data_IF_392763730865
#
_entry.id   IF_392763730865
#
_cell.length_a   1.000
_cell.length_b   1.000
_cell.length_c   1.000
_cell.angle_alpha   90.00
_cell.angle_beta   90.00
_cell.angle_gamma   90.00
#
_symmetry.space_group_name_H-M   'P 1'
#
loop_
_entity.id
_entity.type
_entity.pdbx_description
1 polymer ?
#
# COMPACT_ATOMS: atom_id res chain seq x y z
N UNK A 1 18.56 21.97 -60.86
CA UNK A 1 18.57 20.40 -60.20
C UNK A 1 18.56 20.91 -58.71
N UNK A 2 18.07 19.47 -58.21
CA UNK A 2 18.38 19.84 -56.36
C UNK A 2 16.89 20.79 -55.77
N UNK A 3 15.72 20.34 -56.18
CA UNK A 3 14.80 20.07 -55.03
C UNK A 3 14.36 19.43 -54.36
N UNK A 4 15.57 18.96 -53.51
CA UNK A 4 16.47 18.22 -52.40
C UNK A 4 16.73 18.67 -51.35
N UNK A 5 15.69 19.56 -50.25
CA UNK A 5 16.35 19.83 -48.94
C UNK A 5 14.89 19.76 -48.24
N UNK A 6 13.45 19.61 -48.95
CA UNK A 6 12.11 20.68 -48.45
C UNK A 6 11.55 19.01 -47.66
N UNK A 7 12.00 17.52 -47.44
CA UNK A 7 11.81 16.47 -46.38
C UNK A 7 12.48 16.58 -45.35
N UNK A 8 11.75 16.92 -44.11
CA UNK A 8 11.10 18.05 -43.49
C UNK A 8 9.32 16.79 -43.60
N UNK A 9 9.67 16.05 -43.65
CA UNK A 9 8.62 14.67 -43.46
C UNK A 9 8.75 14.28 -42.02
N UNK A 10 8.70 15.33 -40.99
CA UNK A 10 7.87 13.72 -39.96
C UNK A 10 9.01 12.92 -39.47
N UNK A 11 9.99 13.73 -39.10
CA UNK A 11 10.84 12.67 -37.86
C UNK A 11 10.34 13.36 -36.66
N UNK A 12 9.42 13.45 -36.47
CA UNK A 12 8.71 13.29 -34.99
C UNK A 12 8.96 12.16 -34.45
N UNK A 13 9.96 12.13 -34.48
CA UNK A 13 10.02 10.90 -33.02
C UNK A 13 9.37 11.57 -31.68
N UNK A 14 8.06 11.13 -31.39
CA UNK A 14 7.53 10.92 -29.90
C UNK A 14 8.91 10.67 -29.05
N UNK A 15 9.54 11.55 -28.82
CA UNK A 15 10.61 11.63 -27.43
C UNK A 15 9.56 10.88 -26.56
N UNK A 16 9.58 9.46 -26.17
CA UNK A 16 8.96 8.76 -25.48
C UNK A 16 9.35 9.16 -23.86
N UNK A 17 8.10 10.61 -23.84
CA UNK A 17 8.10 11.00 -22.08
C UNK A 17 7.45 9.64 -21.61
N UNK A 18 8.04 8.71 -20.89
CA UNK A 18 7.38 8.00 -20.06
C UNK A 18 6.77 8.39 -19.24
N UNK A 19 5.60 8.79 -19.32
CA UNK A 19 4.62 9.91 -19.09
C UNK A 19 4.25 9.09 -16.92
N UNK A 20 5.11 10.06 -16.34
CA UNK A 20 5.31 9.82 -14.81
C UNK A 20 3.79 10.06 -14.60
N UNK A 21 3.04 9.42 -13.55
CA UNK A 21 2.22 9.61 -13.18
C UNK A 21 2.15 10.04 -11.80
N UNK A 22 1.07 11.35 -11.91
CA UNK A 22 0.70 12.38 -10.49
C UNK A 22 -0.18 11.67 -9.85
N UNK A 23 -0.47 11.84 -8.60
CA UNK A 23 -1.52 11.73 -7.99
C UNK A 23 -3.20 12.12 -8.63
N UNK A 24 -3.03 13.27 -9.44
CA UNK A 24 -3.65 13.74 -10.56
C UNK A 24 -4.42 12.86 -11.84
N UNK A 25 -3.49 12.28 -12.28
CA UNK A 25 -3.93 11.24 -13.63
C UNK A 25 -3.95 10.25 -13.43
N UNK A 26 -3.09 9.55 -12.06
CA UNK A 26 -3.72 8.10 -12.07
C UNK A 26 -4.88 7.24 -12.03
N UNK A 27 -5.09 6.17 -12.69
CA UNK A 27 -5.98 5.80 -12.60
C UNK A 27 -6.83 5.44 -11.90
N UNK A 28 -8.22 5.79 -11.80
CA UNK A 28 -9.02 5.29 -10.37
C UNK A 28 -9.43 3.52 -10.82
N UNK A 29 -9.27 2.82 -9.99
CA UNK A 29 -9.46 1.12 -10.51
C UNK A 29 -10.98 0.56 -10.74
N UNK A 30 -11.41 1.32 -9.93
CA UNK A 30 -12.90 1.20 -9.65
C UNK A 30 -13.89 1.60 -10.95
N UNK A 31 -13.20 2.71 -11.69
CA UNK A 31 -14.03 3.08 -12.97
C UNK A 31 -13.16 2.88 -14.06
N UNK A 32 -11.78 2.77 -13.69
CA UNK A 32 -10.51 2.81 -14.83
C UNK A 32 -10.25 1.71 -15.15
N UNK A 33 -10.71 0.40 -15.07
CA UNK A 33 -9.64 -1.11 -15.08
C UNK A 33 -8.71 -1.22 -16.38
N UNK A 34 -9.55 -0.41 -17.41
CA UNK A 34 -8.80 -0.37 -18.37
C UNK A 34 -7.23 0.58 -18.64
N UNK A 35 -7.09 1.76 -18.25
CA UNK A 35 -5.94 2.71 -18.04
C UNK A 35 -4.96 1.29 -16.41
N UNK A 36 -5.58 0.85 -15.79
CA UNK A 36 -5.00 0.47 -14.68
C UNK A 36 -4.65 -1.05 -15.19
N UNK A 37 -4.50 -1.31 -16.60
CA UNK A 37 -3.92 -2.70 -16.90
C UNK A 37 -5.05 -3.85 -15.98
N UNK A 38 -6.01 -3.96 -16.03
CA UNK A 38 -7.17 -4.94 -15.12
C UNK A 38 -8.26 -5.36 -15.87
N UNK A 39 -8.43 -6.25 -16.00
CA UNK A 39 -10.00 -6.83 -16.91
C UNK A 39 -11.28 -6.21 -16.35
N UNK A 40 -11.37 -6.28 -15.35
CA UNK A 40 -12.81 -5.52 -14.46
C UNK A 40 -12.22 -4.87 -13.58
N UNK A 41 -13.07 -3.49 -13.00
CA UNK A 41 -13.01 -2.76 -12.13
C UNK A 41 -12.77 -3.44 -10.62
N UNK A 42 -11.80 -2.79 -9.91
CA UNK A 42 -11.42 -3.16 -8.73
C UNK A 42 -10.60 -2.80 -7.95
N UNK A 43 -10.13 -3.24 -6.77
CA UNK A 43 -9.21 -2.98 -5.86
C UNK A 43 -7.95 -2.05 -6.18
N UNK A 44 -7.34 -3.30 -7.35
CA UNK A 44 -5.73 -2.82 -8.22
C UNK A 44 -5.63 -2.18 -9.15
N UNK A 45 -4.87 -1.21 -8.53
CA UNK A 45 -4.25 -0.55 -10.32
C UNK A 45 -2.67 -0.58 -10.54
N UNK A 46 -2.33 -1.04 -11.57
CA UNK A 46 -0.98 -0.82 -12.14
C UNK A 46 -1.28 -0.97 -13.47
N UNK A 47 -0.50 0.31 -14.04
CA UNK A 47 -0.67 1.12 -15.32
C UNK A 47 0.36 0.84 -15.90
N UNK A 48 1.60 0.52 -15.32
CA UNK A 48 2.69 0.44 -15.73
C UNK A 48 3.17 -0.88 -15.88
N UNK A 49 1.97 -1.93 -16.02
CA UNK A 49 2.45 -3.34 -15.97
C UNK A 49 3.71 -3.89 -15.30
N UNK A 50 3.82 -3.41 -13.66
CA UNK A 50 5.02 -3.98 -13.17
C UNK A 50 4.39 -5.56 -12.66
N UNK A 51 3.08 -5.71 -12.21
CA UNK A 51 2.90 -7.32 -12.09
C UNK A 51 2.27 -8.11 -13.03
N UNK A 52 2.91 -9.17 -12.84
CA UNK A 52 2.23 -10.32 -14.38
C UNK A 52 0.98 -9.97 -14.05
N UNK A 53 0.26 -10.90 -14.88
CA UNK A 53 -1.11 -11.06 -14.66
C UNK A 53 -1.95 -11.94 -13.44
N UNK A 54 -0.76 -13.13 -13.28
CA UNK A 54 -1.19 -14.06 -12.06
C UNK A 54 -1.26 -13.50 -11.18
N UNK A 55 0.05 -12.67 -10.97
CA UNK A 55 -0.44 -12.29 -9.80
C UNK A 55 -1.13 -11.05 -8.97
N UNK A 56 -1.63 -10.17 -10.72
CA UNK A 56 -2.29 -9.21 -10.24
C UNK A 56 -4.21 -9.84 -9.33
N UNK A 57 -4.29 -10.80 -10.67
CA UNK A 57 -5.42 -11.82 -9.95
C UNK A 57 -5.39 -11.99 -8.49
N UNK A 58 -4.41 -13.02 -8.21
CA UNK A 58 -4.11 -13.55 -6.90
C UNK A 58 -4.21 -12.38 -6.02
N UNK A 59 -3.83 -11.37 -5.96
CA UNK A 59 -3.19 -9.88 -5.30
C UNK A 59 -4.96 -9.81 -5.27
N UNK A 60 -5.97 -9.15 -6.01
CA UNK A 60 -7.25 -8.86 -6.44
C UNK A 60 -8.20 -10.11 -5.38
N UNK A 61 -8.28 -11.14 -5.54
CA UNK A 61 -8.77 -12.27 -5.23
C UNK A 61 -8.50 -12.29 -3.31
N UNK A 62 -7.15 -11.86 -3.39
CA UNK A 62 -6.69 -11.33 -1.56
C UNK A 62 -7.42 -10.51 -1.29
N UNK A 63 -7.23 -9.42 -1.55
CA UNK A 63 -7.64 -8.35 -1.31
C UNK A 63 -9.70 -8.13 -0.94
N UNK A 64 -10.57 -9.21 -1.60
CA UNK A 64 -11.69 -9.36 -1.79
C UNK A 64 -11.90 -10.13 -0.66
N UNK A 65 -11.40 -10.66 -0.56
CA UNK A 65 -11.59 -12.12 0.80
C UNK A 65 -11.31 -11.26 1.96
N UNK A 66 -10.34 -10.39 2.05
CA UNK A 66 -9.83 -9.81 3.21
C UNK A 66 -11.02 -8.71 3.66
N UNK A 67 -11.31 -7.77 2.68
CA UNK A 67 -12.73 -7.08 2.64
C UNK A 67 -13.86 -7.72 2.91
N UNK A 68 -13.94 -8.96 2.57
CA UNK A 68 -15.47 -9.88 2.20
C UNK A 68 -15.31 -10.35 4.64
N UNK A 69 -13.86 -10.38 4.92
CA UNK A 69 -14.13 -11.05 6.16
C UNK A 69 -14.56 -9.60 7.39
N UNK A 70 -14.23 -8.77 6.51
CA UNK A 70 -14.91 -7.02 7.49
C UNK A 70 -15.83 -6.78 7.86
N UNK A 71 -16.82 -7.67 7.14
CA UNK A 71 -18.13 -7.53 6.69
C UNK A 71 -18.81 -7.30 8.05
N UNK A 72 -18.72 -8.40 8.91
CA UNK A 72 -18.93 -8.71 10.37
C UNK A 72 -18.78 -7.50 11.16
N UNK A 73 -17.65 -6.52 10.79
CA UNK A 73 -17.27 -5.97 11.98
C UNK A 73 -18.16 -5.02 11.53
N UNK A 74 -18.76 -4.04 13.34
CA UNK A 74 -19.68 -2.86 12.83
C UNK A 74 -18.53 -1.84 13.46
N UNK A 75 -18.39 -1.04 12.21
CA UNK A 75 -18.09 0.43 11.93
C UNK A 75 -19.02 1.65 13.27
N UNK A 76 -17.49 1.38 14.46
CA UNK A 76 -18.06 2.74 15.45
C UNK A 76 -18.11 4.28 15.24
N UNK A 77 -17.54 4.79 14.22
CA UNK A 77 -17.12 5.84 13.80
C UNK A 77 -18.89 6.41 13.67
N UNK A 78 -18.89 7.62 14.52
CA UNK A 78 -19.79 8.68 14.20
C UNK A 78 -20.27 8.84 12.98
N UNK A 79 -19.23 9.52 12.02
CA UNK A 79 -19.45 9.71 10.48
C UNK A 79 -19.83 8.31 9.62
N UNK A 80 -19.87 7.13 9.98
CA UNK A 80 -20.56 6.30 9.64
C UNK A 80 -21.74 5.32 9.78
N UNK A 81 -22.20 5.89 11.00
CA UNK A 81 -23.48 5.66 11.58
C UNK A 81 -24.62 5.67 10.70
N UNK A 82 -24.55 6.55 9.61
CA UNK A 82 -25.80 6.41 8.87
C UNK A 82 -25.87 5.95 6.91
N UNK A 83 -24.68 4.91 7.33
CA UNK A 83 -24.14 3.99 6.31
C UNK A 83 -23.61 2.81 6.56
N UNK A 84 -24.49 2.09 7.03
CA UNK A 84 -23.88 0.53 8.00
C UNK A 84 -23.47 -0.38 6.97
N UNK A 85 -24.17 0.20 5.56
CA UNK A 85 -24.00 -1.05 4.67
C UNK A 85 -22.11 -0.48 3.62
N UNK A 86 -21.54 0.35 4.58
CA UNK A 86 -19.92 0.44 3.83
C UNK A 86 -19.49 0.10 4.35
N UNK A 87 -18.87 -0.93 3.79
CA UNK A 87 -17.48 -1.70 4.81
C UNK A 87 -15.74 -0.85 4.38
N UNK A 88 -14.73 -1.51 5.02
CA UNK A 88 -13.64 -1.07 4.29
C UNK A 88 -13.53 -1.49 2.96
N UNK A 89 -13.12 -0.43 2.57
CA UNK A 89 -12.55 -0.08 1.05
C UNK A 89 -11.03 -0.67 1.16
N UNK A 90 -10.21 -1.33 0.20
CA UNK A 90 -9.00 -1.56 0.23
C UNK A 90 -8.59 -1.04 -1.86
N UNK A 91 -7.76 -0.05 -1.42
CA UNK A 91 -7.30 0.05 -3.30
C UNK A 91 -5.29 -0.16 -2.72
N UNK A 92 -5.40 -0.54 -3.79
CA UNK A 92 -3.49 -1.02 -4.19
C UNK A 92 -3.23 0.16 -6.04
N UNK A 93 -2.53 1.03 -5.28
CA UNK A 93 -1.42 1.53 -6.48
C UNK A 93 -0.12 1.06 -6.73
N UNK A 94 -0.26 0.83 -7.47
CA UNK A 94 1.38 0.35 -8.08
C UNK A 94 1.93 1.15 -9.46
N UNK A 95 2.81 1.90 -9.28
CA UNK A 95 3.33 2.72 -10.18
C UNK A 95 4.90 2.46 -10.23
N UNK A 96 5.43 2.75 -11.34
CA UNK A 96 6.75 3.39 -11.85
C UNK A 96 8.20 4.23 -10.35
N UNK A 97 7.58 4.66 -10.76
CA UNK A 97 8.54 5.89 -10.14
C UNK A 97 6.89 7.22 -9.91
N UNK A 98 7.42 8.12 -8.75
CA UNK A 98 6.43 8.79 -8.86
C UNK A 98 6.73 10.79 -9.33
N UNK A 99 6.28 11.41 -9.75
CA UNK A 99 6.72 12.82 -9.92
C UNK A 99 7.00 12.90 -11.28
N UNK A 100 7.65 14.31 -11.79
CA UNK A 100 8.09 14.44 -12.88
C UNK A 100 9.36 14.66 -13.50
N UNK A 101 10.11 14.82 -12.66
CA UNK A 101 11.39 15.50 -12.68
C UNK A 101 12.39 14.82 -11.64
N UNK A 102 13.23 14.05 -12.72
CA UNK A 102 14.40 13.36 -12.50
C UNK A 102 15.33 13.91 -10.98
N UNK A 103 15.42 13.04 -10.23
CA UNK A 103 16.31 14.14 -9.30
C UNK A 103 15.70 14.53 -8.16
N UNK A 104 14.28 14.88 -7.78
CA UNK A 104 13.84 15.60 -6.56
C UNK A 104 13.50 14.45 -5.95
N UNK A 105 13.52 14.60 -4.49
CA UNK A 105 13.10 13.66 -3.52
C UNK A 105 11.43 13.75 -3.40
N UNK A 106 10.86 12.37 -4.04
CA UNK A 106 9.32 12.44 -4.33
C UNK A 106 8.54 12.02 -2.75
N UNK A 107 8.33 13.13 -2.42
CA UNK A 107 7.38 13.01 -1.39
C UNK A 107 6.25 11.66 -1.41
N UNK A 108 6.01 10.43 -1.28
CA UNK A 108 5.06 9.06 -1.16
C UNK A 108 3.63 9.73 -0.41
N UNK A 109 4.58 9.85 -0.05
CA UNK A 109 3.55 10.13 1.46
C UNK A 109 2.28 11.41 0.94
N UNK A 110 3.17 12.29 0.57
CA UNK A 110 2.17 13.89 -0.62
C UNK A 110 1.21 12.58 -1.47
N UNK A 111 1.88 12.06 -2.08
CA UNK A 111 1.47 11.21 -3.38
C UNK A 111 -0.33 10.50 -3.17
N UNK A 112 0.32 9.82 -1.80
CA UNK A 112 -0.96 9.05 -1.49
C UNK A 112 -1.58 9.22 -1.04
N UNK A 113 -1.99 10.63 -0.32
CA UNK A 113 -2.43 11.12 0.43
C UNK A 113 -3.41 12.20 -0.46
N UNK A 114 -2.90 13.24 -1.56
CA UNK A 114 -3.49 13.55 -2.79
C UNK A 114 -4.66 12.60 -3.57
N UNK A 115 -3.58 11.66 -3.67
CA UNK A 115 -4.26 10.51 -4.68
C UNK A 115 -5.46 9.84 -3.77
N UNK A 116 -5.53 9.12 -2.79
CA UNK A 116 -6.77 9.03 -1.69
C UNK A 116 -8.17 10.32 -1.59
N UNK A 117 -7.30 11.83 -1.54
CA UNK A 117 -8.12 12.93 -1.47
C UNK A 117 -8.88 13.27 -2.51
N UNK A 118 -8.41 12.62 -3.78
CA UNK A 118 -8.55 12.21 -5.34
C UNK A 118 -10.27 11.84 -5.75
N UNK A 119 -9.73 10.57 -5.29
CA UNK A 119 -11.04 8.90 -5.20
C UNK A 119 -11.68 9.39 -4.46
N UNK A 120 -11.66 10.36 -3.14
CA UNK A 120 -12.93 10.16 -2.67
C UNK A 120 -13.78 11.75 -3.11
N UNK A 121 -13.32 12.01 -4.62
CA UNK A 121 -14.16 13.22 -5.06
C UNK A 121 -13.90 14.57 -4.60
N UNK A 122 -12.83 14.57 -3.38
CA UNK A 122 -12.53 15.58 -2.36
C UNK A 122 -14.00 15.70 -1.82
N UNK A 123 -14.35 14.58 -1.04
CA UNK A 123 -15.99 14.75 -0.25
C UNK A 123 -15.49 15.27 1.01
N UNK A 124 -16.20 15.85 1.23
CA UNK A 124 -16.10 16.78 2.25
C UNK A 124 -15.67 15.91 3.47
N UNK A 125 -15.06 16.50 4.89
CA UNK A 125 -14.50 15.36 5.78
C UNK A 125 -15.66 15.08 6.85
N UNK A 126 -16.75 15.48 6.63
CA UNK A 126 -17.59 14.74 7.67
C UNK A 126 -18.59 13.59 6.94
N UNK A 127 -17.87 13.21 5.37
CA UNK A 127 -17.94 11.83 5.44
C UNK A 127 -17.62 10.52 5.83
N UNK A 128 -18.04 9.91 5.76
CA UNK A 128 -17.57 8.11 6.50
C UNK A 128 -16.85 7.99 5.23
N UNK A 129 -15.13 7.99 5.35
CA UNK A 129 -13.91 7.58 4.79
C UNK A 129 -13.20 6.06 5.30
N UNK A 130 -13.86 5.37 4.69
CA UNK A 130 -13.58 3.75 4.80
C UNK A 130 -12.43 3.61 4.06
N UNK A 131 -11.71 4.48 3.27
CA UNK A 131 -10.52 3.89 2.39
C UNK A 131 -9.29 3.83 2.58
N UNK A 132 -8.79 2.44 2.59
CA UNK A 132 -7.31 2.35 2.79
C UNK A 132 -6.68 2.08 1.41
N UNK A 133 -5.50 3.17 1.04
CA UNK A 133 -4.78 3.25 -0.12
C UNK A 133 -3.70 2.86 -0.03
N UNK A 134 -2.96 1.93 -0.44
CA UNK A 134 -1.65 1.24 -0.98
C UNK A 134 -0.72 1.67 -1.51
N UNK A 135 -0.12 2.78 -2.00
CA UNK A 135 0.70 2.86 -2.67
C UNK A 135 2.46 2.41 -2.79
N UNK A 136 2.49 1.59 -3.85
CA UNK A 136 3.58 1.01 -3.90
C UNK A 136 4.45 1.41 -5.39
N UNK A 137 5.54 2.24 -4.99
CA UNK A 137 6.30 2.78 -5.88
C UNK A 137 7.41 1.87 -6.15
N UNK A 138 7.72 0.98 -7.14
CA UNK A 138 8.47 0.33 -7.97
C UNK A 138 10.38 1.25 -7.94
N UNK A 139 10.47 1.94 -8.75
CA UNK A 139 11.51 2.41 -8.77
C UNK A 139 12.45 3.67 -7.69
N UNK A 140 11.49 4.06 -6.62
CA UNK A 140 11.11 4.66 -5.19
C UNK A 140 11.77 3.97 -4.30
N UNK A 141 11.39 2.38 -4.72
CA UNK A 141 11.48 1.13 -3.88
C UNK A 141 11.01 1.68 -2.10
N UNK A 142 9.33 1.88 -2.74
CA UNK A 142 9.12 2.52 -1.38
C UNK A 142 7.15 2.01 -1.22
N UNK A 143 6.80 1.42 -0.26
CA UNK A 143 5.78 1.83 0.06
C UNK A 143 4.93 2.70 1.24
N UNK A 144 3.81 3.37 0.88
CA UNK A 144 3.34 3.92 1.69
C UNK A 144 2.00 3.39 1.39
N UNK A 145 1.16 3.45 3.29
CA UNK A 145 -0.27 3.52 3.14
C UNK A 145 -1.14 4.54 3.82
N UNK A 146 -1.89 4.86 3.22
CA UNK A 146 -2.34 5.77 4.34
C UNK A 146 -4.25 5.55 4.45
N UNK A 147 -4.87 5.98 5.45
CA UNK A 147 -5.89 4.82 5.97
C UNK A 147 -6.64 6.34 5.84
N UNK A 148 -8.23 5.65 6.11
CA UNK A 148 -9.12 6.81 6.05
C UNK A 148 -9.07 7.02 7.58
N UNK A 149 -10.06 8.13 8.06
CA UNK A 149 -10.34 8.56 9.34
C UNK A 149 -11.37 7.82 10.14
N UNK A 150 -12.19 7.06 9.25
CA UNK A 150 -12.88 6.41 9.81
C UNK A 150 -12.98 4.84 9.11
N UNK A 151 -11.84 4.64 8.36
CA UNK A 151 -11.73 3.21 8.57
C UNK A 151 -11.39 2.66 10.13
N UNK A 152 -12.16 1.16 9.93
CA UNK A 152 -11.86 0.55 11.17
C UNK A 152 -10.52 0.48 11.61
N UNK A 153 -9.80 0.80 11.27
CA UNK A 153 -7.78 0.47 11.25
C UNK A 153 -7.36 1.64 11.03
N UNK A 154 -6.98 2.40 12.28
CA UNK A 154 -5.96 3.74 12.44
C UNK A 154 -5.00 4.25 11.80
N UNK A 155 -4.75 4.99 10.86
CA UNK A 155 -3.16 5.33 10.52
C UNK A 155 -2.03 4.77 11.01
N UNK A 156 -2.07 4.89 12.08
CA UNK A 156 -0.59 3.73 12.84
C UNK A 156 -0.37 2.65 13.09
N UNK A 157 -2.08 1.95 13.23
CA UNK A 157 -2.32 0.33 12.97
C UNK A 157 -1.72 -0.08 12.11
N UNK A 158 -2.10 0.67 10.90
CA UNK A 158 -1.79 0.32 9.52
C UNK A 158 -0.32 0.47 9.47
N UNK A 159 -0.05 1.70 9.36
CA UNK A 159 1.30 1.78 9.76
C UNK A 159 2.52 0.92 9.87
N UNK A 160 2.03 0.32 11.64
CA UNK A 160 3.35 -0.23 12.30
C UNK A 160 3.12 -1.99 11.35
N UNK A 161 1.55 -2.05 10.96
CA UNK A 161 1.48 -3.39 10.31
C UNK A 161 2.42 -3.71 9.38
N UNK A 162 2.31 -2.16 8.68
CA UNK A 162 3.26 -2.01 7.25
C UNK A 162 4.47 -2.01 7.52
N UNK A 163 4.93 -1.13 8.57
CA UNK A 163 6.36 -1.01 9.06
C UNK A 163 6.84 -2.48 9.17
N UNK A 164 6.05 -3.17 10.45
CA UNK A 164 6.41 -4.73 10.48
C UNK A 164 7.04 -5.48 9.43
N UNK A 165 5.84 -5.35 8.76
CA UNK A 165 5.92 -6.17 7.54
C UNK A 165 7.38 -5.55 6.44
N UNK A 166 7.35 -4.36 6.21
CA UNK A 166 8.57 -3.45 5.53
C UNK A 166 9.72 -3.13 6.57
N UNK A 167 9.88 -3.52 7.89
CA UNK A 167 11.42 -3.73 8.47
C UNK A 167 11.85 -5.23 7.72
N UNK A 168 11.47 -5.98 7.13
CA UNK A 168 11.89 -7.36 6.66
C UNK A 168 12.48 -6.61 5.01
N UNK A 169 11.87 -5.79 4.57
CA UNK A 169 11.79 -4.54 3.50
C UNK A 169 12.95 -3.51 3.18
N UNK A 170 13.83 -3.36 4.42
CA UNK A 170 14.24 -2.25 4.25
C UNK A 170 15.08 -1.66 3.05
N UNK A 171 14.70 -0.67 2.46
CA UNK A 171 15.41 -0.56 1.11
C UNK A 171 16.86 -0.96 0.79
N UNK A 172 17.78 -1.06 1.72
CA UNK A 172 18.95 -1.85 1.92
C UNK A 172 19.52 -2.90 1.93
N UNK A 173 18.31 -3.70 3.03
CA UNK A 173 18.39 -4.92 3.43
C UNK A 173 17.62 -5.67 2.44
N UNK A 174 16.46 -4.96 1.55
CA UNK A 174 15.29 -5.79 0.75
C UNK A 174 16.14 -6.29 -0.93
N UNK A 175 16.98 -5.13 -1.45
CA UNK A 175 17.66 -5.56 -2.31
C UNK A 175 18.80 -6.34 -2.04
N UNK A 176 19.74 -6.37 -0.87
CA UNK A 176 20.83 -7.65 -0.19
C UNK A 176 20.14 -8.96 -0.06
N UNK A 177 19.07 -9.17 0.66
CA UNK A 177 18.12 -9.51 0.88
C UNK A 177 17.39 -10.89 -0.37
N UNK A 178 16.55 -10.19 -0.75
CA UNK A 178 15.81 -10.86 -2.27
C UNK A 178 16.30 -10.36 -3.51
N UNK A 179 17.42 -9.72 -3.66
CA UNK A 179 18.52 -9.97 -4.83
C UNK A 179 17.71 -8.65 -5.82
N UNK A 180 18.12 -8.67 -6.99
CA UNK A 180 17.72 -7.38 -8.16
C UNK A 180 17.23 -7.93 -8.84
N UNK A 181 16.21 -9.19 -8.35
CA UNK A 181 15.53 -9.86 -9.48
C UNK A 181 14.14 -9.28 -9.65
N UNK A 182 14.29 -8.05 -10.85
CA UNK A 182 13.05 -7.51 -10.92
C UNK A 182 11.71 -8.54 -11.04
N UNK A 183 11.84 -9.78 -11.59
CA UNK A 183 10.52 -10.84 -11.97
C UNK A 183 10.05 -10.90 -10.54
N UNK A 184 10.81 -10.85 -9.44
CA UNK A 184 10.24 -11.59 -8.19
C UNK A 184 9.54 -10.25 -7.29
N UNK A 185 9.96 -9.09 -7.59
CA UNK A 185 9.00 -7.92 -7.08
C UNK A 185 8.02 -7.94 -7.09
N UNK A 186 7.11 -8.36 -8.03
CA UNK A 186 5.83 -8.71 -7.69
C UNK A 186 5.84 -9.65 -6.83
N UNK A 187 6.00 -10.79 -6.98
CA UNK A 187 5.79 -11.10 -5.28
C UNK A 187 5.74 -10.63 -4.16
N UNK A 188 7.17 -10.04 -4.09
CA UNK A 188 7.37 -9.28 -2.98
C UNK A 188 6.52 -7.88 -2.25
N UNK A 189 6.24 -7.67 -3.54
CA UNK A 189 5.17 -6.34 -3.37
C UNK A 189 4.08 -6.93 -2.68
N UNK A 190 3.56 -8.07 -3.45
CA UNK A 190 2.27 -8.68 -2.97
C UNK A 190 2.45 -9.22 -1.67
N UNK A 191 3.71 -9.87 -1.24
CA UNK A 191 4.05 -10.65 -0.18
C UNK A 191 3.58 -9.54 1.25
N UNK A 192 4.29 -8.07 0.77
CA UNK A 192 4.72 -7.12 2.10
C UNK A 192 2.74 -6.70 2.00
N UNK A 193 2.02 -6.03 1.13
CA UNK A 193 0.83 -5.90 1.22
C UNK A 193 0.22 -7.13 1.84
N UNK A 194 -0.01 -8.53 1.32
CA UNK A 194 -0.34 -9.85 1.96
C UNK A 194 -0.67 -9.42 3.35
N UNK A 195 0.66 -9.24 4.31
CA UNK A 195 1.19 -9.70 5.43
C UNK A 195 0.93 -8.36 6.53
N UNK A 196 0.76 -7.31 5.54
CA UNK A 196 0.48 -5.83 6.01
C UNK A 196 -1.18 -5.74 6.35
N UNK A 197 -1.49 -6.35 5.28
CA UNK A 197 -3.42 -6.62 5.49
C UNK A 197 -4.02 -7.91 6.27
N UNK A 198 -3.20 -9.12 6.38
CA UNK A 198 -3.29 -9.66 7.18
C UNK A 198 -2.88 -9.69 8.66
N UNK A 199 -2.40 -8.90 8.94
CA UNK A 199 -1.81 -8.25 10.29
C UNK A 199 -3.01 -6.92 10.85
N UNK A 200 -3.55 -6.25 10.12
CA UNK A 200 -4.14 -5.55 10.18
C UNK A 200 -5.92 -6.21 10.94
N UNK A 201 -5.87 -7.09 9.62
CA UNK A 201 -7.42 -7.89 9.77
C UNK A 201 -7.47 -8.46 11.09
N UNK A 202 -6.27 -9.11 11.43
CA UNK A 202 -6.18 -9.85 12.79
C UNK A 202 -6.58 -8.98 13.84
N UNK A 203 -5.76 -7.96 13.66
CA UNK A 203 -5.57 -6.64 14.66
C UNK A 203 -7.44 -6.31 14.83
N UNK A 204 -8.14 -6.18 14.01
CA UNK A 204 -9.97 -5.54 13.62
C UNK A 204 -10.49 -6.73 14.05
N UNK A 205 -10.06 -8.00 14.47
CA UNK A 205 -10.78 -9.22 14.92
C UNK A 205 -10.63 -9.14 16.45
N UNK A 206 -9.18 -8.93 16.76
CA UNK A 206 -8.97 -8.93 18.42
C UNK A 206 -9.84 -8.31 19.55
N UNK A 207 -10.18 -9.25 19.88
CA UNK A 207 -11.39 -8.75 21.11
C UNK A 207 -11.01 -7.64 21.99
N UNK A 208 -9.50 -7.34 22.28
CA UNK A 208 -9.22 -6.43 22.20
C UNK A 208 -9.35 -5.26 21.58
N UNK A 209 -9.77 -4.85 20.19
CA UNK A 209 -9.20 -4.05 19.14
C UNK A 209 -10.14 -2.77 19.55
N UNK A 210 -11.16 -2.80 19.95
CA UNK A 210 -12.10 -1.38 21.01
C UNK A 210 -11.03 -0.81 21.99
N UNK A 211 -10.52 -1.39 23.03
CA UNK A 211 -9.45 -0.99 23.89
C UNK A 211 -7.88 -0.54 23.30
N UNK A 212 -7.64 -1.25 22.50
CA UNK A 212 -6.63 -0.13 21.33
C UNK A 212 -6.67 0.87 20.92
N UNK A 213 -7.88 0.78 20.20
CA UNK A 213 -8.63 2.26 19.74
C UNK A 213 -8.85 3.54 21.04
N UNK A 214 -9.35 3.07 21.88
CA UNK A 214 -9.30 4.08 23.29
C UNK A 214 -8.44 4.20 23.37
N UNK A 215 -7.03 3.19 23.53
CA UNK A 215 -5.79 3.77 24.19
C UNK A 215 -5.19 4.78 23.10
N UNK A 216 -5.19 4.18 22.13
CA UNK A 216 -4.61 5.17 20.79
C UNK A 216 -5.18 6.81 20.84
N UNK A 217 -6.77 6.70 20.83
CA UNK A 217 -7.04 8.07 20.89
C UNK A 217 -6.83 9.25 22.05
N UNK A 218 -6.95 7.95 23.06
CA UNK A 218 -6.40 8.74 24.50
C UNK A 218 -4.72 9.23 24.33
N UNK A 219 -4.23 8.50 24.00
CA UNK A 219 -2.57 9.26 24.10
C UNK A 219 -2.18 9.87 23.18
N UNK A 220 -2.70 9.56 21.79
CA UNK A 220 -2.46 10.32 20.76
C UNK A 220 -2.93 12.07 20.99
N UNK A 221 -3.29 12.16 21.79
CA UNK A 221 -3.43 14.04 22.76
C UNK A 221 -2.10 14.48 23.25
N UNK A 222 -1.43 13.57 23.27
CA UNK A 222 -0.34 13.67 24.54
C UNK A 222 1.21 13.79 23.29
N UNK A 223 1.55 12.71 22.68
CA UNK A 223 2.41 12.68 21.24
C UNK A 223 2.32 11.14 20.85
N UNK A 224 2.10 11.68 19.48
CA UNK A 224 1.47 10.38 18.48
C UNK A 224 2.97 9.09 18.43
N UNK A 225 3.99 9.73 18.84
CA UNK A 225 5.43 8.63 18.90
C UNK A 225 5.63 8.08 20.02
N UNK A 226 5.04 8.28 21.35
CA UNK A 226 5.39 7.71 22.60
C UNK A 226 3.72 6.74 22.50
N UNK A 227 2.73 7.01 22.08
CA UNK A 227 1.30 6.27 22.17
C UNK A 227 1.29 5.17 21.26
N UNK A 228 2.37 5.17 20.36
CA UNK A 228 2.63 3.99 19.46
C UNK A 228 3.58 3.38 19.85
N UNK A 229 4.43 3.75 20.44
CA UNK A 229 5.71 2.93 20.62
C UNK A 229 5.11 1.86 22.15
N UNK A 230 3.78 2.31 22.29
CA UNK A 230 3.30 1.72 23.88
C UNK A 230 2.23 0.53 23.17
N UNK A 231 1.32 1.16 22.02
CA UNK A 231 0.76 0.38 21.53
C UNK A 231 0.81 -0.75 20.77
N UNK A 232 2.40 -0.64 20.37
CA UNK A 232 2.61 -1.49 19.70
C UNK A 232 3.51 -2.72 20.14
N UNK A 233 4.30 -2.17 21.37
CA UNK A 233 4.62 -3.17 22.58
C UNK A 233 3.52 -4.03 23.28
N UNK A 234 2.74 -3.31 23.73
CA UNK A 234 1.52 -3.80 24.48
C UNK A 234 0.39 -4.73 23.68
N UNK A 235 0.28 -4.76 22.36
CA UNK A 235 -0.85 -5.00 21.22
C UNK A 235 -0.38 -5.74 20.05
N UNK A 236 0.27 -5.24 19.50
CA UNK A 236 0.88 -5.36 18.19
C UNK A 236 1.72 -6.51 17.97
N UNK A 237 2.68 -6.06 18.53
CA UNK A 237 3.89 -7.10 18.52
C UNK A 237 3.33 -8.48 19.26
N UNK A 238 2.45 -8.78 20.23
CA UNK A 238 1.56 -10.29 20.61
C UNK A 238 0.73 -10.50 19.62
N UNK A 239 -0.17 -9.75 18.84
CA UNK A 239 -0.74 -10.33 17.79
C UNK A 239 0.13 -10.88 16.39
N UNK A 240 1.19 -9.66 16.49
CA UNK A 240 2.18 -10.18 15.03
C UNK A 240 2.77 -11.82 15.58
N UNK A 241 3.57 -12.06 16.83
CA UNK A 241 4.03 -12.94 17.46
C UNK A 241 3.39 -14.25 17.47
N UNK A 242 2.29 -13.68 17.69
CA UNK A 242 0.91 -15.11 18.13
C UNK A 242 0.88 -15.69 16.65
N UNK A 243 0.52 -14.75 15.66
CA UNK A 243 0.09 -15.46 13.97
C UNK A 243 1.30 -15.06 13.18
N UNK A 244 2.75 -15.00 13.54
CA UNK A 244 4.08 -14.85 13.07
C UNK A 244 3.94 -16.06 11.58
N UNK A 245 4.21 -17.27 11.82
CA UNK A 245 3.81 -18.19 11.27
C UNK A 245 2.68 -18.68 10.34
N UNK A 246 1.26 -18.07 10.63
CA UNK A 246 0.33 -17.96 9.60
C UNK A 246 0.22 -17.06 8.60
N UNK A 247 0.99 -15.94 9.17
CA UNK A 247 1.51 -14.92 8.28
C UNK A 247 2.06 -15.36 7.88
N UNK A 248 3.46 -15.55 7.33
CA UNK A 248 4.79 -16.07 6.95
C UNK A 248 4.33 -17.29 6.26
N UNK A 249 3.13 -18.12 6.15
CA UNK A 249 3.03 -19.21 5.31
C UNK A 249 2.35 -19.41 4.44
N UNK A 250 1.43 -18.05 4.31
CA UNK A 250 0.46 -17.59 3.49
C UNK A 250 1.27 -16.83 2.36
N UNK A 251 2.41 -16.25 2.51
CA UNK A 251 2.90 -15.27 1.12
C UNK A 251 3.52 -16.49 0.58
N UNK A 252 3.17 -16.80 -0.81
CA UNK A 252 3.88 -17.64 -1.89
C UNK A 252 5.29 -17.41 -1.90
N UNK A 253 5.94 -15.92 -1.93
CA UNK A 253 7.43 -15.60 -2.30
C UNK A 253 7.61 -14.63 -1.01
N UNK A 254 8.87 -15.26 -0.50
CA UNK A 254 9.67 -15.18 0.25
C UNK A 254 11.06 -14.40 -0.03
N UNK A 255 11.32 -13.02 0.63
CA UNK A 255 12.29 -13.07 0.80
C UNK A 255 13.38 -13.95 1.21
N UNK A 256 14.51 -14.79 0.70
CA UNK A 256 15.69 -15.45 1.40
C UNK A 256 15.84 -14.51 2.68
N UNK A 257 15.37 -14.48 3.56
CA UNK A 257 16.57 -14.44 5.00
C UNK A 257 17.82 -14.52 4.69
N UNK A 258 18.66 -13.93 4.52
CA UNK A 258 20.04 -14.13 4.82
C UNK A 258 20.11 -13.84 6.42
N UNK A 259 20.75 -15.03 7.42
CA UNK A 259 21.04 -14.73 8.86
C UNK A 259 22.20 -13.65 8.18
N UNK A 260 21.46 -12.77 8.41
CA UNK A 260 23.12 -11.67 8.27
C UNK A 260 23.41 -10.95 10.01
N UNK A 261 22.93 -11.47 10.93
CA UNK A 261 23.23 -11.06 12.38
C UNK A 261 24.22 -12.14 12.90
N UNK A 262 24.86 -12.70 11.92
CA UNK A 262 25.74 -14.06 12.97
C UNK A 262 27.48 -13.35 12.21
N UNK A 263 27.58 -12.47 11.81
CA UNK A 263 28.83 -12.20 11.51
C UNK A 263 29.69 -10.92 11.97
N UNK A 264 28.96 -9.64 12.58
CA UNK A 264 29.32 -8.55 13.49
C UNK A 264 30.23 -8.23 14.78
N UNK A 265 30.57 -9.79 15.17
CA UNK A 265 31.50 -10.02 16.32
C UNK A 265 32.25 -10.87 15.72
N UNK A 266 33.40 -10.43 15.37
CA UNK A 266 34.89 -11.21 15.33
C UNK A 266 35.44 -10.10 14.27
N UNK A 267 35.96 -9.18 14.99
CA UNK A 267 37.35 -7.93 14.60
C UNK A 267 37.27 -6.95 16.19
#
# INVERSE_FOLDING_TARGET
>A
MQVVRVILFIVYVPLFCELQYTSQIYPDPRFDAFSCKIVVPGPLCDPDDIINFGDKNALIDRINELVSSTTSIENSSPACKNQPNKNLQIIVAVVDKIGQISNLPVDLEKFANNLKSRYQNFQDPSYCDQLVLIVNSRSDRQVYTVAGKDTKLSKAILKAAFENSIANFRVNFAVAQCGNNQERLSGYVRAVVENAMSISLRLLTDKRYTKIEEYINDKMLEDDGEAWTQAKNNFIDDIYRKYSLTIRTKAIYRCPIKNYFFNKKRE
#
